data_IF_974963295308
#
_entry.id   IF_974963295308
#
_cell.length_a   1.000
_cell.length_b   1.000
_cell.length_c   1.000
_cell.angle_alpha   90.00
_cell.angle_beta   90.00
_cell.angle_gamma   90.00
#
_symmetry.space_group_name_H-M   'P 1'
#
loop_
_entity.id
_entity.type
_entity.pdbx_description
1 polymer ?
#
# COMPACT_ATOMS: atom_id res chain seq x y z
N UNK A 1 -15.99 -6.83 -8.79
CA UNK A 1 -14.64 -6.35 -9.18
C UNK A 1 -14.59 -7.13 -7.35
N UNK A 2 -13.08 -7.78 -7.26
CA UNK A 2 -13.31 -8.26 -6.39
C UNK A 2 -11.83 -7.74 -5.36
N UNK A 3 -11.69 -5.96 -4.83
CA UNK A 3 -10.70 -5.77 -4.19
C UNK A 3 -10.55 -6.17 -2.77
N UNK A 4 -9.32 -6.42 -2.06
CA UNK A 4 -9.00 -6.80 -1.38
C UNK A 4 -8.12 -5.59 -0.24
N UNK A 5 -8.07 -5.44 0.69
CA UNK A 5 -7.33 -4.56 1.60
C UNK A 5 -6.19 -5.54 2.91
N UNK A 6 -5.08 -5.16 2.32
CA UNK A 6 -4.08 -5.64 3.03
C UNK A 6 -3.19 -4.63 3.94
N UNK A 7 -3.37 -4.85 5.15
CA UNK A 7 -2.27 -3.79 6.03
C UNK A 7 -1.01 -4.17 6.38
N UNK A 8 0.01 -3.94 5.89
CA UNK A 8 1.65 -3.55 6.26
C UNK A 8 1.77 -2.64 7.19
N UNK A 9 2.48 -3.58 8.00
CA UNK A 9 3.23 -2.68 8.65
C UNK A 9 4.62 -2.22 8.27
N UNK A 10 5.06 -0.87 8.44
CA UNK A 10 5.72 -0.43 7.79
C UNK A 10 6.76 0.57 9.06
N UNK A 11 8.10 -0.39 9.14
CA UNK A 11 9.09 -0.24 10.14
C UNK A 11 9.62 1.33 9.49
N UNK A 12 10.48 1.99 10.17
CA UNK A 12 11.49 3.06 9.79
C UNK A 12 10.98 4.36 8.98
N UNK A 13 9.60 4.56 8.77
CA UNK A 13 8.88 5.46 8.03
C UNK A 13 9.70 6.86 9.20
N UNK A 14 10.16 7.74 8.62
CA UNK A 14 10.44 9.05 10.21
C UNK A 14 10.05 10.37 8.84
N UNK A 15 9.65 10.22 7.82
CA UNK A 15 8.88 11.44 7.65
C UNK A 15 7.84 11.36 6.84
N UNK A 16 6.85 12.52 6.43
CA UNK A 16 5.89 12.02 5.31
C UNK A 16 6.54 12.54 4.64
N UNK A 17 7.75 12.52 3.61
CA UNK A 17 7.96 12.30 2.24
C UNK A 17 8.21 11.04 2.40
N UNK A 18 8.87 10.44 3.27
CA UNK A 18 8.72 8.57 3.08
C UNK A 18 7.32 7.92 2.77
N UNK A 19 6.35 8.51 3.51
CA UNK A 19 5.31 8.07 3.13
C UNK A 19 4.38 8.11 1.88
N UNK A 20 5.01 9.29 1.41
CA UNK A 20 4.63 9.75 0.40
C UNK A 20 4.99 9.32 -1.13
N UNK A 21 6.41 8.45 -0.97
CA UNK A 21 7.19 8.23 -1.50
C UNK A 21 6.76 6.49 -1.93
N UNK A 22 6.42 6.16 -1.03
CA UNK A 22 6.29 4.47 -0.93
C UNK A 22 4.40 4.81 -1.56
N UNK A 23 3.41 5.54 -1.02
CA UNK A 23 2.01 5.88 -1.57
C UNK A 23 2.08 5.65 -3.29
N UNK A 24 3.08 6.85 -3.53
CA UNK A 24 3.17 7.25 -4.92
C UNK A 24 3.82 5.59 -5.93
N UNK A 25 4.77 5.03 -4.87
CA UNK A 25 5.57 4.00 -5.76
C UNK A 25 4.53 3.07 -6.00
N UNK A 26 3.95 2.35 -4.70
CA UNK A 26 2.58 1.56 -4.98
C UNK A 26 1.48 1.57 -5.50
N UNK A 27 1.10 3.00 -5.75
CA UNK A 27 0.05 3.04 -6.32
C UNK A 27 0.25 3.26 -8.20
N UNK A 28 1.45 3.11 -8.61
CA UNK A 28 2.18 2.91 -10.24
C UNK A 28 2.17 1.47 -10.16
N UNK A 29 1.97 0.37 -9.24
CA UNK A 29 1.81 -1.24 -9.45
C UNK A 29 0.57 -1.59 -10.03
N UNK A 30 0.74 -2.34 -11.33
CA UNK A 30 -0.22 -2.57 -11.80
C UNK A 30 -1.07 -3.71 -10.82
N UNK A 31 -2.96 -3.51 -10.51
CA UNK A 31 -3.87 -3.80 -9.62
C UNK A 31 -3.37 -3.16 -8.29
N UNK A 32 -3.07 -2.06 -8.11
CA UNK A 32 -3.52 -1.47 -7.30
C UNK A 32 -4.39 -0.33 -7.29
N UNK A 33 -5.79 -0.48 -6.45
CA UNK A 33 -6.79 0.61 -6.42
C UNK A 33 -6.68 1.63 -5.70
N UNK A 34 -5.63 1.63 -4.50
CA UNK A 34 -5.43 2.23 -3.93
C UNK A 34 -4.74 2.16 -2.56
N UNK A 35 -3.75 3.11 -1.79
CA UNK A 35 -2.97 2.89 -0.97
C UNK A 35 -3.37 4.22 0.15
N UNK A 36 -3.28 4.23 1.21
CA UNK A 36 -3.13 4.89 2.54
C UNK A 36 -1.94 4.45 3.39
N UNK A 37 -1.27 5.26 3.83
CA UNK A 37 0.07 4.81 5.06
C UNK A 37 -0.10 5.98 5.83
N UNK A 38 -0.37 5.29 7.08
CA UNK A 38 -0.39 5.98 8.66
C UNK A 38 0.43 6.05 9.36
N UNK A 39 1.23 7.54 9.29
CA UNK A 39 2.69 7.72 10.25
C UNK A 39 2.39 7.21 11.48
N UNK A 40 1.20 7.60 11.55
CA UNK A 40 0.44 7.34 13.13
C UNK A 40 0.50 6.05 14.20
N UNK A 41 -0.40 5.13 13.33
CA UNK A 41 -0.57 3.92 13.12
C UNK A 41 0.81 3.10 12.85
N UNK A 42 1.36 3.64 12.03
CA UNK A 42 3.05 2.65 11.69
C UNK A 42 2.61 1.51 10.62
N UNK A 43 1.00 2.14 9.74
CA UNK A 43 0.41 1.05 9.15
C UNK A 43 0.76 1.63 6.98
N UNK A 44 0.16 0.91 6.40
CA UNK A 44 -0.10 0.94 5.05
C UNK A 44 -1.22 -0.06 5.21
N UNK A 45 -2.15 0.52 4.55
CA UNK A 45 -3.43 -0.09 3.66
C UNK A 45 -3.40 -0.08 2.54
N UNK A 46 -3.06 -1.01 1.92
CA UNK A 46 -3.16 -1.45 0.33
C UNK A 46 -4.44 -2.00 -0.10
N UNK A 47 -4.60 -1.25 -0.88
CA UNK A 47 -6.44 -1.82 -1.65
C UNK A 47 -6.27 -2.28 -3.27
N UNK A 48 -6.18 -3.87 -3.41
CA UNK A 48 -5.79 -4.02 -4.85
C UNK A 48 -6.72 -4.47 -5.50
N UNK A 49 -6.82 -5.27 -6.50
CA UNK A 49 -7.73 -6.05 -7.40
C UNK A 49 -7.08 -7.44 -7.19
N UNK A 50 -7.78 -8.35 -6.70
CA UNK A 50 -7.11 -9.97 -6.90
C UNK A 50 -7.40 -10.56 -7.89
N UNK A 51 -8.05 -9.85 -9.12
CA UNK A 51 -7.87 -10.29 -10.66
C UNK A 51 -6.93 -9.67 -10.98
N UNK A 52 -6.06 -9.25 -10.69
CA UNK A 52 -4.66 -8.71 -11.44
C UNK A 52 -3.05 -8.86 -10.52
N UNK A 53 -3.56 -8.62 -9.00
CA UNK A 53 -2.46 -8.93 -7.86
C UNK A 53 -2.82 -10.60 -7.64
N UNK A 54 -1.23 -11.22 -7.81
CA UNK A 54 -1.24 -12.81 -7.17
C UNK A 54 0.10 -12.41 -5.81
N UNK A 55 -0.74 -12.63 -4.72
CA UNK A 55 0.63 -12.60 -3.62
C UNK A 55 1.14 -13.82 -2.97
N UNK A 56 1.78 -14.67 -3.97
CA UNK A 56 2.13 -15.76 -3.99
C UNK A 56 3.79 -15.71 -4.82
N UNK A 57 4.33 -14.78 -4.24
CA UNK A 57 5.99 -14.52 -4.21
C UNK A 57 6.37 -14.01 -3.32
#
# INVERSE_FOLDING_TARGET
MEESTQHIRITGMTCQSCVRNIENTITKLNGIQSIKVSLEDKLGDVVFDLNVININD
#
